data_IF_847905988069
#
_entry.id   IF_847905988069
#
_cell.length_a   1.000
_cell.length_b   1.000
_cell.length_c   1.000
_cell.angle_alpha   90.00
_cell.angle_beta   90.00
_cell.angle_gamma   90.00
#
_symmetry.space_group_name_H-M   'P 1'
#
loop_
_entity.id
_entity.type
_entity.pdbx_description
1 polymer ?
#
# COMPACT_ATOMS: atom_id res chain seq x y z
N UNK A 1 -40.27 17.42 28.06
CA UNK A 1 -39.42 17.29 27.01
C UNK A 1 -38.53 16.29 26.61
N UNK A 2 -38.05 15.69 25.54
CA UNK A 2 -37.38 14.35 25.45
C UNK A 2 -36.21 14.33 25.13
N UNK A 3 -35.14 13.86 25.91
CA UNK A 3 -33.91 13.87 25.80
C UNK A 3 -33.68 13.38 24.06
N UNK A 4 -33.22 13.75 23.63
CA UNK A 4 -32.61 13.54 22.33
C UNK A 4 -31.06 12.66 22.51
N UNK A 5 -31.33 11.15 22.68
CA UNK A 5 -30.21 10.49 23.09
C UNK A 5 -29.05 10.60 22.01
N UNK A 6 -27.85 10.93 21.88
CA UNK A 6 -27.02 11.19 21.02
C UNK A 6 -26.41 9.53 20.45
N UNK A 7 -26.68 8.91 19.65
CA UNK A 7 -26.55 7.66 19.23
C UNK A 7 -25.05 7.57 18.79
N UNK A 8 -23.90 7.43 19.52
CA UNK A 8 -22.33 7.01 19.83
C UNK A 8 -22.42 6.17 18.73
N UNK A 9 -22.40 6.62 17.64
CA UNK A 9 -22.75 5.35 16.17
C UNK A 9 -21.33 5.49 15.36
N UNK A 10 -19.84 6.16 16.25
CA UNK A 10 -18.91 6.66 15.97
C UNK A 10 -18.12 5.23 16.09
N UNK A 11 -17.18 5.07 14.76
CA UNK A 11 -15.92 3.95 14.91
C UNK A 11 -15.47 3.96 15.92
N UNK A 12 -14.93 2.87 16.64
CA UNK A 12 -14.09 2.97 18.32
C UNK A 12 -12.26 3.28 17.29
N UNK A 13 -12.18 4.29 17.92
CA UNK A 13 -10.44 4.64 17.68
C UNK A 13 -9.66 3.97 18.12
N UNK A 14 -8.19 3.48 17.48
CA UNK A 14 -7.57 2.70 18.39
C UNK A 14 -6.56 3.72 18.42
N UNK A 15 -5.42 4.39 19.00
CA UNK A 15 -4.06 4.77 18.66
C UNK A 15 -3.41 3.58 19.19
N UNK A 16 -2.18 3.80 17.76
CA UNK A 16 -1.29 2.61 17.60
C UNK A 16 0.56 3.22 17.93
N UNK A 17 0.99 2.85 18.63
CA UNK A 17 2.10 3.76 18.92
C UNK A 17 3.13 2.73 17.57
N UNK A 18 3.70 3.52 16.99
CA UNK A 18 4.41 3.12 15.79
C UNK A 18 6.09 3.81 15.54
N UNK A 19 6.88 3.24 15.48
CA UNK A 19 7.86 4.08 15.17
C UNK A 19 7.90 4.36 13.56
N UNK A 20 7.75 5.69 13.64
CA UNK A 20 7.67 6.79 11.99
C UNK A 20 8.56 6.73 11.57
N UNK A 21 8.29 6.62 9.49
CA UNK A 21 9.23 6.30 9.03
C UNK A 21 8.85 7.00 7.84
N UNK A 22 9.80 8.24 7.85
CA UNK A 22 9.89 9.55 7.16
C UNK A 22 9.77 8.88 5.40
N UNK A 23 8.83 9.29 4.16
CA UNK A 23 9.40 9.10 2.95
C UNK A 23 10.22 9.86 2.18
N UNK A 24 11.46 9.29 1.52
CA UNK A 24 12.57 9.90 0.85
C UNK A 24 12.48 10.54 -0.55
N UNK A 25 11.45 10.37 -1.14
CA UNK A 25 11.19 10.22 -2.51
C UNK A 25 9.49 10.88 -2.44
N UNK A 26 9.74 11.10 -4.07
CA UNK A 26 8.26 11.27 -4.14
C UNK A 26 7.33 10.27 -4.30
N UNK A 27 7.51 9.27 -4.49
CA UNK A 27 7.25 7.79 -4.89
C UNK A 27 6.86 6.78 -3.78
N UNK A 28 7.72 6.90 -2.76
CA UNK A 28 8.19 5.87 -1.40
C UNK A 28 7.09 6.09 -0.20
N UNK A 29 6.20 6.96 -0.34
CA UNK A 29 5.16 6.74 0.54
C UNK A 29 4.50 5.74 1.12
N UNK A 30 4.33 4.83 0.12
CA UNK A 30 3.58 3.70 0.67
C UNK A 30 4.56 2.43 0.89
N UNK A 31 5.45 2.44 0.77
CA UNK A 31 6.35 1.86 0.75
C UNK A 31 7.07 2.30 2.51
N UNK A 32 6.88 3.60 2.65
CA UNK A 32 7.21 4.28 4.17
C UNK A 32 6.37 3.84 4.91
N UNK A 33 5.09 3.24 4.58
CA UNK A 33 3.68 2.81 5.32
C UNK A 33 4.26 1.56 5.77
N UNK A 34 4.58 0.61 4.79
CA UNK A 34 5.18 -0.91 5.10
C UNK A 34 5.99 -0.65 5.90
N UNK A 35 7.19 0.06 6.16
CA UNK A 35 8.44 0.15 6.73
C UNK A 35 7.88 0.43 8.04
N UNK A 36 6.38 0.93 8.77
CA UNK A 36 5.89 1.77 9.95
C UNK A 36 5.66 0.13 10.48
N UNK A 37 4.65 -0.78 9.67
CA UNK A 37 4.10 -2.14 10.61
C UNK A 37 5.07 -3.32 10.56
N UNK A 38 6.17 -3.36 9.51
CA UNK A 38 7.30 -4.49 9.64
C UNK A 38 8.16 -4.50 10.64
N UNK A 39 8.00 -5.82 11.42
CA UNK A 39 8.93 -6.16 12.55
C UNK A 39 10.53 -5.86 12.40
N UNK A 40 11.62 -5.04 13.35
CA UNK A 40 12.50 -4.94 13.12
C UNK A 40 13.48 -5.14 12.32
N UNK A 41 14.19 -7.01 12.39
CA UNK A 41 14.64 -7.22 11.38
C UNK A 41 14.22 -7.48 9.59
N UNK A 42 12.84 -7.06 9.44
CA UNK A 42 12.40 -6.94 8.12
C UNK A 42 12.70 -5.82 7.67
N UNK A 43 12.26 -4.95 8.40
CA UNK A 43 12.43 -3.43 8.17
C UNK A 43 13.56 -2.92 7.88
N UNK A 44 14.65 -3.23 8.65
CA UNK A 44 16.40 -3.27 8.27
C UNK A 44 16.50 -4.24 7.11
N UNK A 45 16.11 -5.33 6.54
CA UNK A 45 16.25 -6.15 5.90
C UNK A 45 15.63 -4.86 4.63
N UNK A 46 14.52 -4.72 4.61
CA UNK A 46 14.15 -3.90 3.23
C UNK A 46 14.77 -2.53 2.96
N UNK A 47 15.11 -1.95 4.42
CA UNK A 47 15.67 -0.45 4.17
C UNK A 47 17.32 -0.48 3.45
N UNK A 48 17.98 -1.92 3.92
CA UNK A 48 19.31 -2.02 3.03
C UNK A 48 19.14 -2.76 1.96
N UNK A 49 18.16 -3.04 1.19
CA UNK A 49 18.02 -3.67 0.04
C UNK A 49 16.94 -3.32 -0.58
N UNK A 50 16.52 -1.54 -0.24
CA UNK A 50 15.41 -0.74 -1.03
C UNK A 50 15.02 -1.45 -2.72
N UNK A 51 16.57 -0.69 -3.43
CA UNK A 51 16.20 0.06 -4.54
C UNK A 51 16.36 -1.69 -4.91
N UNK A 52 16.78 -2.42 -4.25
CA UNK A 52 17.25 -4.16 -5.26
C UNK A 52 15.62 -4.85 -4.93
N UNK A 53 15.16 -4.51 -4.33
CA UNK A 53 13.51 -5.33 -3.89
C UNK A 53 12.58 -4.69 -5.10
N UNK A 54 12.93 -3.46 -4.98
CA UNK A 54 11.24 -2.41 -5.73
C UNK A 54 11.57 -3.08 -6.92
N UNK A 55 13.29 -3.07 -7.62
CA UNK A 55 13.58 -3.93 -9.11
C UNK A 55 12.95 -4.86 -8.96
N UNK A 56 13.40 -5.84 -8.29
CA UNK A 56 12.64 -7.55 -8.10
C UNK A 56 11.56 -7.78 -8.18
N UNK A 57 11.03 -6.62 -7.19
CA UNK A 57 9.35 -6.85 -7.41
C UNK A 57 8.62 -6.33 -8.10
N UNK A 58 8.89 -5.34 -9.73
CA UNK A 58 8.57 -4.85 -10.74
C UNK A 58 8.10 -3.68 -10.23
N UNK A 59 8.05 -2.92 -9.78
CA UNK A 59 7.73 -1.61 -9.37
C UNK A 59 8.51 -0.55 -9.31
N UNK A 60 9.56 -0.22 -8.94
CA UNK A 60 10.73 0.18 -9.34
C UNK A 60 10.49 1.50 -8.10
N UNK A 61 10.13 2.73 -8.87
CA UNK A 61 10.17 4.21 -8.31
C UNK A 61 8.29 4.22 -8.96
N UNK A 62 7.44 3.57 -9.24
CA UNK A 62 6.07 4.08 -9.26
C UNK A 62 5.47 2.68 -8.40
N UNK A 63 4.98 3.43 -7.28
CA UNK A 63 4.37 1.88 -6.32
C UNK A 63 3.06 2.01 -6.68
N UNK A 64 2.23 1.03 -6.40
CA UNK A 64 0.86 1.26 -6.35
C UNK A 64 0.22 0.36 -5.09
N UNK A 65 -1.20 0.44 -5.08
CA UNK A 65 -1.55 -0.41 -3.73
C UNK A 65 -1.25 -1.79 -4.13
N UNK A 66 -1.61 -2.25 -5.10
CA UNK A 66 -1.24 -3.84 -4.97
C UNK A 66 0.50 -4.43 -4.89
N UNK A 67 1.28 -3.32 -5.31
CA UNK A 67 2.77 -3.94 -4.79
C UNK A 67 3.06 -3.77 -3.60
N UNK A 68 2.29 -2.67 -2.88
CA UNK A 68 2.35 -2.90 -1.73
C UNK A 68 1.64 -4.00 -0.64
N UNK A 69 0.78 -4.85 -1.66
CA UNK A 69 0.40 -5.72 -0.80
C UNK A 69 1.17 -7.13 -1.11
N UNK A 70 2.53 -6.96 -2.52
CA UNK A 70 2.82 -8.04 -2.44
C UNK A 70 4.11 -8.14 -1.92
N UNK A 71 4.55 -6.77 -1.17
CA UNK A 71 5.51 -6.44 -0.26
C UNK A 71 5.24 -7.06 0.89
N UNK A 72 4.32 -6.53 1.47
CA UNK A 72 3.33 -6.99 2.73
C UNK A 72 3.50 -8.68 2.70
N UNK A 73 3.10 -9.05 1.29
CA UNK A 73 3.33 -10.78 0.96
C UNK A 73 4.30 -10.98 1.55
N UNK A 74 5.74 -10.65 1.24
CA UNK A 74 7.10 -10.93 0.78
C UNK A 74 8.14 -10.88 2.42
N UNK A 75 7.17 -10.62 3.29
CA UNK A 75 7.45 -10.34 4.67
C UNK A 75 6.60 -10.81 5.66
N UNK A 76 5.74 -11.80 5.03
CA UNK A 76 4.64 -12.78 5.49
C UNK A 76 3.42 -11.79 6.36
N UNK A 77 3.40 -10.24 6.06
CA UNK A 77 2.20 -9.75 7.06
C UNK A 77 1.16 -10.04 6.46
N UNK A 78 0.36 -10.80 7.26
CA UNK A 78 -1.41 -11.33 6.89
C UNK A 78 -2.47 -9.75 6.44
N UNK A 79 -2.67 -10.03 5.29
CA UNK A 79 -3.32 -9.04 5.29
C UNK A 79 -4.29 -9.11 4.15
N UNK A 80 -5.60 -7.98 3.71
CA UNK A 80 -6.68 -8.54 3.05
C UNK A 80 -6.38 -7.42 2.13
N UNK A 81 -6.51 -7.42 0.70
CA UNK A 81 -6.60 -6.46 -0.06
C UNK A 81 -8.11 -6.24 -0.27
N UNK A 82 -8.69 -4.80 -0.26
CA UNK A 82 -10.24 -4.86 -0.76
C UNK A 82 -10.11 -3.81 -2.46
N UNK A 83 -10.85 -3.83 -3.11
CA UNK A 83 -10.97 -3.27 -4.38
C UNK A 83 -12.84 -3.06 -4.29
N UNK A 84 -12.62 -1.64 -5.00
CA UNK A 84 -14.36 -1.57 -5.40
C UNK A 84 -14.36 -2.06 -7.20
N UNK A 85 -13.65 -2.29 -7.88
CA UNK A 85 -13.46 -2.53 -9.23
C UNK A 85 -11.70 -3.19 -9.45
N UNK A 86 -12.32 -4.30 -10.29
CA UNK A 86 -11.11 -5.34 -10.50
C UNK A 86 -10.60 -4.35 -12.29
N UNK A 87 -9.05 -4.29 -11.51
CA UNK A 87 -8.17 -3.33 -12.27
C UNK A 87 -8.66 -1.85 -12.35
N UNK A 88 -8.23 -1.05 -13.52
CA UNK A 88 -8.63 0.45 -13.62
C UNK A 88 -10.65 0.41 -14.16
N UNK A 89 -10.73 1.51 -13.59
CA UNK A 89 -12.43 2.23 -13.80
C UNK A 89 -12.54 2.31 -14.68
N UNK A 90 -14.04 1.66 -15.38
CA UNK A 90 -13.71 1.95 -16.92
C UNK A 90 -13.71 3.57 -17.37
N UNK A 91 -13.70 4.49 -17.14
CA UNK A 91 -14.41 5.75 -17.41
C UNK A 91 -13.02 6.12 -17.27
N UNK A 92 -11.83 5.56 -17.05
CA UNK A 92 -10.39 5.97 -16.67
C UNK A 92 -9.47 5.32 -17.40
N UNK A 93 -9.86 4.08 -18.26
CA UNK A 93 -8.99 3.49 -19.03
C UNK A 93 -8.41 3.77 -20.60
N UNK A 94 -9.02 5.04 -20.54
CA UNK A 94 -8.33 5.72 -21.61
C UNK A 94 -7.22 6.48 -21.96
N UNK A 95 -7.15 7.27 -20.39
CA UNK A 95 -5.99 7.65 -20.03
C UNK A 95 -4.53 7.17 -19.79
N UNK A 96 -3.91 8.16 -20.63
CA UNK A 96 -2.17 7.61 -21.02
C UNK A 96 -1.90 6.93 -19.58
N UNK A 97 -1.98 7.63 -18.79
CA UNK A 97 -1.45 7.28 -17.21
C UNK A 97 -1.39 5.83 -17.39
N UNK A 98 -2.89 4.92 -17.55
CA UNK A 98 -2.70 3.52 -17.01
C UNK A 98 -2.48 2.31 -17.74
N UNK A 99 -2.51 3.03 -19.34
CA UNK A 99 -2.33 2.08 -20.13
C UNK A 99 -0.88 1.01 -20.31
N UNK A 100 0.09 2.08 -19.83
CA UNK A 100 1.32 1.51 -19.22
C UNK A 100 1.05 0.28 -17.89
N UNK A 101 1.03 0.77 -17.31
CA UNK A 101 0.13 -0.52 -16.05
C UNK A 101 -0.61 -1.47 -16.27
N UNK A 102 -1.52 -1.32 -17.11
CA UNK A 102 -1.96 -2.80 -18.18
C UNK A 102 -1.61 -3.61 -18.55
N UNK A 103 -0.19 -2.74 -19.18
CA UNK A 103 0.78 -4.07 -20.54
C UNK A 103 1.35 -4.55 -19.32
N UNK A 104 1.80 -4.25 -17.75
CA UNK A 104 2.53 -4.17 -17.21
C UNK A 104 2.10 -5.79 -16.30
N UNK A 105 0.59 -5.88 -16.19
CA UNK A 105 -0.29 -6.91 -15.69
C UNK A 105 -0.33 -8.09 -16.81
N UNK A 106 -0.18 -7.88 -17.81
CA UNK A 106 -0.53 -8.56 -19.01
C UNK A 106 0.73 -9.86 -19.50
N UNK A 107 2.15 -9.27 -18.75
CA UNK A 107 3.46 -10.05 -19.05
C UNK A 107 3.66 -10.88 -17.58
N UNK A 108 3.10 -10.80 -16.62
CA UNK A 108 3.02 -11.40 -15.22
C UNK A 108 2.25 -12.34 -15.43
N UNK A 109 1.17 -13.33 -16.29
CA UNK A 109 0.20 -14.11 -16.36
C UNK A 109 0.47 -15.20 -17.15
#
# INVERSE_FOLDING_TARGET
MRRVGVRSDAPQKHHIELLHYRQKSNWDCGVSCVLMVLPNKHRQHLTKNLSKICRSEGFNKSTWTIDLCYLLKKYEVQHVFYTVTIGVHEGYRANSFYHQILTKASSSL
#
